data_IF_347224448481
#
_entry.id   IF_347224448481
#
_cell.length_a   1.000
_cell.length_b   1.000
_cell.length_c   1.000
_cell.angle_alpha   90.00
_cell.angle_beta   90.00
_cell.angle_gamma   90.00
#
_symmetry.space_group_name_H-M   'P 1'
#
loop_
_entity.id
_entity.type
_entity.pdbx_description
1 polymer ?
#
# COMPACT_ATOMS: atom_id res chain seq x y z
N UNK A 1 10.72 -38.29 -4.25
CA UNK A 1 10.33 -37.15 -3.57
C UNK A 1 9.09 -37.47 -3.05
N UNK A 2 9.04 -36.42 -1.99
CA UNK A 2 7.56 -36.81 -1.15
C UNK A 2 6.98 -35.27 -2.06
N UNK A 3 5.74 -35.27 -1.35
CA UNK A 3 4.73 -34.48 -2.35
C UNK A 3 4.89 -32.68 -1.84
N UNK A 4 5.11 -32.97 -0.93
CA UNK A 4 5.79 -31.52 0.05
C UNK A 4 7.41 -31.22 -1.10
N UNK A 5 8.23 -31.93 -1.11
CA UNK A 5 9.37 -31.88 -1.39
C UNK A 5 9.19 -31.24 -3.21
N UNK A 6 8.28 -32.16 -3.90
CA UNK A 6 7.85 -31.27 -5.17
C UNK A 6 7.48 -30.27 -5.63
N UNK A 7 6.32 -29.80 -3.89
CA UNK A 7 5.78 -28.58 -4.69
C UNK A 7 7.00 -27.80 -4.54
N UNK A 8 7.69 -27.75 -3.62
CA UNK A 8 8.96 -27.11 -3.07
C UNK A 8 9.49 -26.90 -4.75
N UNK A 9 10.15 -27.92 -5.38
CA UNK A 9 10.89 -27.49 -6.48
C UNK A 9 9.89 -26.83 -7.59
N UNK A 10 8.71 -27.34 -7.68
CA UNK A 10 7.77 -26.64 -8.30
C UNK A 10 7.78 -25.28 -7.92
N UNK A 11 7.62 -25.01 -7.19
CA UNK A 11 7.46 -23.24 -6.42
C UNK A 11 8.74 -22.58 -6.84
N UNK A 12 9.95 -23.14 -6.90
CA UNK A 12 11.26 -22.52 -7.50
C UNK A 12 11.43 -22.59 -9.20
N UNK A 13 11.38 -23.18 -9.57
CA UNK A 13 11.23 -23.66 -11.20
C UNK A 13 10.51 -22.21 -11.86
N UNK A 14 9.10 -21.68 -10.97
CA UNK A 14 8.69 -20.63 -11.43
C UNK A 14 8.97 -19.21 -10.59
N UNK A 15 9.92 -19.13 -10.03
CA UNK A 15 10.93 -18.05 -9.51
C UNK A 15 10.21 -17.17 -8.12
N UNK A 16 9.82 -18.23 -7.28
CA UNK A 16 8.84 -18.22 -5.94
C UNK A 16 10.03 -18.26 -5.34
N UNK A 17 10.25 -17.38 -4.18
CA UNK A 17 11.56 -17.01 -3.76
C UNK A 17 11.88 -17.69 -2.46
N UNK A 18 10.67 -17.59 -2.07
CA UNK A 18 9.96 -18.17 -0.59
C UNK A 18 8.86 -19.17 -0.36
N UNK A 19 9.18 -20.58 -0.07
CA UNK A 19 8.07 -21.29 0.20
C UNK A 19 8.07 -21.65 1.96
N UNK A 20 6.71 -21.90 2.94
CA UNK A 20 7.20 -22.29 3.92
C UNK A 20 5.35 -23.05 4.50
N UNK A 21 5.36 -23.93 4.88
CA UNK A 21 4.36 -25.13 5.38
C UNK A 21 4.08 -25.15 6.90
N UNK A 22 2.57 -24.43 7.22
CA UNK A 22 2.22 -25.16 8.20
C UNK A 22 0.95 -26.27 8.76
N UNK A 23 0.74 -26.48 9.45
CA UNK A 23 -0.59 -27.50 9.89
C UNK A 23 -1.84 -26.73 9.42
N UNK A 24 -2.96 -26.77 9.41
CA UNK A 24 -4.05 -26.11 9.38
C UNK A 24 -4.93 -26.37 10.76
N UNK A 25 -3.64 -25.20 12.10
CA UNK A 25 -4.23 -25.80 13.01
C UNK A 25 -4.72 -24.12 12.98
N UNK A 26 -5.70 -23.48 13.94
CA UNK A 26 -5.99 -22.17 14.57
C UNK A 26 -4.27 -21.66 14.61
N UNK A 27 -4.65 -20.61 13.97
CA UNK A 27 -3.70 -19.33 14.26
C UNK A 27 -3.57 -18.05 15.10
N UNK A 28 -3.50 -18.07 16.94
CA UNK A 28 -3.26 -17.05 17.51
C UNK A 28 -2.93 -16.14 17.23
N UNK A 29 -3.23 -14.66 16.97
CA UNK A 29 -1.78 -13.69 16.98
C UNK A 29 -2.55 -12.50 18.14
N UNK A 30 -1.14 -12.56 19.02
CA UNK A 30 -1.36 -11.45 19.69
C UNK A 30 -1.67 -10.17 18.55
N UNK A 31 -2.11 -9.33 19.21
CA UNK A 31 -2.42 -8.09 18.05
C UNK A 31 -1.03 -7.03 17.94
N UNK A 32 -0.37 -7.70 17.13
CA UNK A 32 0.80 -6.94 16.32
C UNK A 32 0.08 -5.61 15.94
N UNK A 33 -1.36 -5.51 15.16
CA UNK A 33 -2.21 -4.35 14.29
C UNK A 33 -3.37 -4.21 15.01
N UNK A 34 -3.24 -3.68 16.14
CA UNK A 34 -3.97 -2.86 16.98
C UNK A 34 -4.48 -1.17 16.51
N UNK A 35 -5.22 -0.89 16.14
CA UNK A 35 -5.75 0.20 15.65
C UNK A 35 -6.57 0.73 17.35
N UNK A 36 -6.69 1.42 18.16
CA UNK A 36 -7.35 2.06 19.13
C UNK A 36 -8.49 1.81 18.87
N UNK A 37 -9.23 2.12 17.74
CA UNK A 37 -10.00 2.22 17.60
C UNK A 37 -10.70 1.19 16.65
N UNK A 38 -10.48 0.15 15.85
CA UNK A 38 -10.18 -0.68 15.35
C UNK A 38 -9.61 -1.57 14.91
N UNK A 39 -9.26 -3.20 15.54
CA UNK A 39 -8.75 -4.42 15.19
C UNK A 39 -8.65 -4.54 13.77
N UNK A 40 -7.32 -4.54 13.10
CA UNK A 40 -6.98 -4.74 11.78
C UNK A 40 -6.29 -6.02 11.47
N UNK A 41 -7.30 -7.40 10.79
CA UNK A 41 -6.82 -8.40 10.00
C UNK A 41 -6.53 -8.06 8.72
N UNK A 42 -5.45 -8.83 8.68
CA UNK A 42 -4.65 -8.40 7.12
C UNK A 42 -5.54 -8.69 5.96
N UNK A 43 -6.22 -7.22 5.82
CA UNK A 43 -7.35 -7.11 4.38
C UNK A 43 -8.29 -6.91 4.81
N UNK A 44 -9.50 -7.19 5.94
CA UNK A 44 -10.11 -6.40 6.66
C UNK A 44 -10.54 -5.93 7.91
N UNK A 45 -11.49 -5.39 8.49
CA UNK A 45 -12.18 -4.72 9.27
C UNK A 45 -12.92 -5.75 10.25
N UNK A 46 -12.19 -5.55 11.34
CA UNK A 46 -12.50 -6.38 12.08
C UNK A 46 -13.28 -5.81 13.48
N UNK A 47 -14.69 -5.80 14.01
CA UNK A 47 -15.02 -5.19 15.22
C UNK A 47 -14.82 -5.16 16.57
N UNK A 48 -14.53 -4.59 17.42
CA UNK A 48 -13.50 -4.35 18.58
C UNK A 48 -13.77 -5.14 19.71
N UNK A 49 -14.50 -6.58 19.88
CA UNK A 49 -14.86 -7.46 20.98
C UNK A 49 -14.13 -8.69 21.22
N UNK A 50 -13.06 -8.75 20.57
CA UNK A 50 -12.52 -9.88 20.39
C UNK A 50 -10.64 -9.89 21.18
N UNK A 51 -10.75 -9.73 22.26
CA UNK A 51 -9.17 -9.73 23.37
C UNK A 51 -8.17 -10.69 22.36
N UNK A 52 -9.03 -11.79 21.83
CA UNK A 52 -7.97 -13.02 20.72
C UNK A 52 -8.02 -13.19 19.88
N UNK A 53 -7.71 -12.71 18.60
CA UNK A 53 -8.21 -13.03 17.46
C UNK A 53 -7.45 -14.51 16.61
N UNK A 54 -8.60 -15.53 17.02
CA UNK A 54 -8.62 -17.02 16.19
C UNK A 54 -8.64 -16.92 15.09
N UNK A 55 -8.03 -17.42 14.28
CA UNK A 55 -7.86 -17.39 13.17
C UNK A 55 -8.08 -19.34 12.64
N UNK A 56 -8.94 -19.47 12.39
CA UNK A 56 -8.95 -20.97 11.58
C UNK A 56 -9.13 -21.52 10.07
N UNK A 57 -8.21 -22.11 9.54
CA UNK A 57 -7.69 -21.84 8.11
C UNK A 57 -9.15 -22.84 7.60
N UNK A 58 -10.00 -23.60 8.51
CA UNK A 58 -11.15 -24.49 8.18
C UNK A 58 -12.09 -23.77 7.96
N UNK A 59 -12.44 -22.40 8.52
CA UNK A 59 -13.43 -21.71 7.79
C UNK A 59 -13.33 -21.61 6.05
N UNK A 60 -12.03 -21.33 5.67
CA UNK A 60 -11.87 -21.16 4.28
C UNK A 60 -11.84 -22.67 3.61
N UNK A 61 -11.25 -23.63 4.09
CA UNK A 61 -11.55 -24.86 3.68
C UNK A 61 -11.83 -25.75 4.85
N UNK A 62 -13.19 -26.50 4.95
CA UNK A 62 -13.20 -27.16 6.22
C UNK A 62 -12.55 -28.41 6.00
N UNK A 63 -11.95 -29.31 5.16
CA UNK A 63 -11.02 -30.11 4.85
C UNK A 63 -9.36 -29.92 5.10
N UNK A 64 -9.22 -28.81 5.29
CA UNK A 64 -7.77 -28.29 5.34
C UNK A 64 -6.65 -29.08 6.43
N UNK A 65 -5.81 -29.09 6.19
CA UNK A 65 -4.76 -29.95 6.07
C UNK A 65 -3.33 -29.42 6.54
N UNK A 66 -3.21 -28.26 5.38
CA UNK A 66 -1.93 -27.14 5.48
C UNK A 66 -2.41 -26.80 5.10
N UNK A 67 -1.16 -25.40 5.48
CA UNK A 67 -0.97 -23.78 4.84
C UNK A 67 -0.02 -23.87 4.28
N UNK A 68 0.00 -23.09 3.10
CA UNK A 68 1.06 -22.62 2.61
C UNK A 68 1.32 -21.22 2.36
N UNK A 69 2.31 -21.23 2.55
CA UNK A 69 2.87 -19.32 2.82
C UNK A 69 4.00 -19.55 1.21
N UNK A 70 3.78 -18.43 0.91
CA UNK A 70 4.51 -18.22 -0.77
C UNK A 70 5.35 -16.71 -0.10
N UNK A 71 6.36 -16.44 -0.83
CA UNK A 71 6.87 -15.33 -0.71
C UNK A 71 7.67 -14.87 -1.93
N UNK A 72 7.62 -13.94 -2.77
CA UNK A 72 8.58 -13.18 -3.61
C UNK A 72 9.15 -11.89 -3.61
N UNK A 73 10.36 -12.12 -4.02
CA UNK A 73 11.24 -11.01 -3.44
C UNK A 73 10.61 -9.67 -4.55
N UNK A 74 10.04 -8.12 -4.18
CA UNK A 74 10.17 -7.34 -4.73
C UNK A 74 10.75 -6.06 -5.23
N UNK A 75 11.64 -5.92 -4.56
CA UNK A 75 12.68 -4.66 -4.34
C UNK A 75 13.25 -4.81 -5.74
N UNK A 76 13.35 -3.36 -6.84
CA UNK A 76 13.24 -2.93 -7.63
C UNK A 76 12.68 -3.61 -9.03
N UNK A 77 11.53 -4.04 -8.39
CA UNK A 77 10.36 -4.19 -9.37
C UNK A 77 9.45 -2.94 -9.92
N UNK A 78 9.75 -2.23 -9.23
CA UNK A 78 9.23 -0.41 -9.31
C UNK A 78 9.77 0.47 -10.49
N UNK A 79 8.69 0.68 -11.73
CA UNK A 79 9.58 1.53 -12.73
C UNK A 79 9.51 3.61 -11.64
N UNK A 80 10.66 3.73 -11.92
CA UNK A 80 10.20 5.14 -11.04
C UNK A 80 10.62 5.82 -12.16
N UNK A 81 9.94 6.57 -12.56
CA UNK A 81 11.05 8.24 -13.71
C UNK A 81 10.41 9.49 -12.53
N UNK A 82 12.07 10.11 -12.68
CA UNK A 82 12.30 10.84 -11.81
C UNK A 82 11.11 12.32 -12.20
N UNK A 83 10.75 13.04 -11.08
CA UNK A 83 10.34 14.32 -10.89
C UNK A 83 11.21 15.24 -11.70
N UNK A 84 10.63 16.20 -12.47
CA UNK A 84 11.11 17.57 -13.15
C UNK A 84 10.52 18.66 -12.52
N UNK A 85 11.16 19.90 -13.15
CA UNK A 85 9.94 21.30 -13.28
C UNK A 85 8.93 21.23 -14.23
N UNK A 86 9.35 20.65 -15.12
CA UNK A 86 7.90 20.66 -16.59
C UNK A 86 7.29 19.51 -16.52
N UNK A 87 7.69 18.42 -15.54
CA UNK A 87 7.27 17.13 -15.68
C UNK A 87 6.93 16.75 -14.33
N UNK A 88 5.93 17.13 -13.02
CA UNK A 88 5.51 16.40 -12.29
C UNK A 88 5.27 15.37 -12.22
N UNK A 89 5.69 14.61 -11.18
CA UNK A 89 5.72 12.78 -11.22
C UNK A 89 5.04 12.96 -9.61
N UNK A 90 4.17 11.73 -9.67
CA UNK A 90 3.17 10.71 -8.34
C UNK A 90 4.38 9.85 -7.92
N UNK A 91 4.03 9.44 -6.69
CA UNK A 91 4.84 8.15 -6.47
C UNK A 91 3.56 6.99 -6.10
N UNK A 92 3.29 6.33 -6.57
CA UNK A 92 2.98 4.97 -6.52
C UNK A 92 3.40 4.23 -5.08
N UNK A 93 3.36 3.37 -4.44
CA UNK A 93 4.04 2.83 -2.93
C UNK A 93 4.59 1.44 -3.67
N UNK A 94 5.76 1.27 -3.29
CA UNK A 94 6.40 -0.49 -3.83
C UNK A 94 5.50 -1.35 -4.40
N UNK A 95 5.56 -1.91 -5.31
CA UNK A 95 5.01 -3.06 -6.16
C UNK A 95 3.65 -2.88 -5.88
N UNK A 96 2.82 -1.52 -6.34
CA UNK A 96 1.52 -1.47 -5.87
C UNK A 96 0.83 -1.95 -7.52
N UNK A 97 1.81 -1.72 -8.34
CA UNK A 97 0.89 -1.77 -9.94
C UNK A 97 0.69 -3.41 -10.28
N UNK A 98 1.75 -4.29 -9.49
CA UNK A 98 1.53 -5.72 -9.79
C UNK A 98 1.41 -6.33 -8.19
N UNK A 99 0.52 -5.85 -7.55
CA UNK A 99 -0.02 -6.37 -5.88
C UNK A 99 -0.46 -7.39 -6.24
N UNK A 100 -2.10 -7.40 -7.04
CA UNK A 100 -2.78 -8.61 -7.07
C UNK A 100 -2.11 -9.68 -7.89
N UNK A 101 -1.85 -9.06 -9.11
CA UNK A 101 -1.02 -9.95 -9.98
C UNK A 101 -0.39 -11.30 -9.06
N UNK A 102 0.78 -10.44 -8.22
CA UNK A 102 2.10 -11.08 -7.69
C UNK A 102 1.53 -12.30 -6.62
N UNK A 103 0.16 -12.14 -5.64
CA UNK A 103 -0.43 -13.20 -5.02
C UNK A 103 -1.09 -13.89 -4.94
N UNK A 104 -2.47 -13.77 -6.11
CA UNK A 104 -3.23 -14.87 -6.43
C UNK A 104 -2.31 -15.51 -7.88
N UNK A 105 -1.24 -15.10 -8.36
CA UNK A 105 -0.65 -15.97 -9.63
C UNK A 105 0.32 -17.10 -8.54
N UNK A 106 1.11 -16.33 -7.87
CA UNK A 106 1.40 -17.30 -7.18
C UNK A 106 0.79 -19.04 -6.08
N UNK A 107 -0.41 -18.03 -5.45
CA UNK A 107 -1.32 -19.43 -5.19
C UNK A 107 -1.60 -20.07 -6.47
N UNK A 108 -1.89 -19.85 -7.23
CA UNK A 108 -2.71 -20.41 -8.63
C UNK A 108 -1.56 -21.55 -8.83
N UNK A 109 -0.25 -21.49 -8.93
CA UNK A 109 0.99 -22.23 -8.84
C UNK A 109 0.76 -23.72 -8.10
N UNK A 110 0.85 -23.10 -6.67
CA UNK A 110 0.86 -24.35 -5.78
C UNK A 110 -0.61 -25.23 -5.85
N UNK A 111 -1.96 -24.04 -6.02
CA UNK A 111 -3.08 -24.79 -6.49
C UNK A 111 -3.43 -25.53 -7.36
N UNK A 112 -2.75 -25.09 -8.89
CA UNK A 112 -2.41 -26.06 -9.98
C UNK A 112 -1.97 -27.88 -9.86
N UNK A 113 -0.75 -27.21 -9.06
CA UNK A 113 0.29 -28.34 -8.82
C UNK A 113 -0.60 -29.19 -7.62
N UNK A 114 -0.90 -29.10 -6.72
CA UNK A 114 -1.80 -30.36 -5.95
C UNK A 114 -2.97 -30.85 -6.15
N UNK A 115 -4.10 -29.78 -7.38
CA UNK A 115 -5.13 -30.44 -8.33
C UNK A 115 -4.81 -31.34 -9.15
N UNK A 116 -3.29 -31.82 -9.70
CA UNK A 116 -2.83 -32.78 -10.26
C UNK A 116 -2.27 -33.43 -9.26
N UNK A 117 -2.09 -33.35 -8.35
CA UNK A 117 -2.08 -34.49 -7.11
C UNK A 117 -3.73 -35.22 -6.76
N UNK A 118 -4.73 -34.59 -6.78
CA UNK A 118 -5.96 -34.85 -6.58
C UNK A 118 -6.82 -34.28 -5.20
N UNK A 119 -5.62 -32.83 -4.74
CA UNK A 119 -6.36 -31.98 -3.46
C UNK A 119 -6.49 -31.03 -4.07
N UNK A 120 -7.66 -30.32 -2.59
CA UNK A 120 -8.40 -29.31 -3.29
C UNK A 120 -7.59 -28.00 -2.49
N UNK A 121 -7.31 -26.62 -3.00
CA UNK A 121 -6.70 -26.10 -2.59
C UNK A 121 -7.50 -24.64 -2.57
N UNK A 122 -7.41 -23.55 -1.79
CA UNK A 122 -8.02 -22.59 -1.92
C UNK A 122 -6.48 -20.73 -1.78
N UNK A 123 -6.51 -20.24 -2.44
CA UNK A 123 -6.16 -18.86 -2.21
C UNK A 123 -6.89 -18.04 -1.24
N UNK A 124 -6.57 -17.19 -0.63
CA UNK A 124 -6.77 -16.25 0.30
C UNK A 124 -5.96 -15.11 0.97
N UNK A 125 -6.71 -14.46 1.19
CA UNK A 125 -6.16 -13.10 1.78
C UNK A 125 -7.28 -13.01 3.32
N UNK A 126 -7.72 -13.65 3.68
CA UNK A 126 -8.42 -13.41 4.73
C UNK A 126 -8.00 -14.17 6.20
N UNK A 127 -7.04 -14.53 5.91
CA UNK A 127 -6.11 -15.01 7.69
C UNK A 127 -4.90 -14.42 7.59
N UNK A 128 -4.57 -14.71 8.70
CA UNK A 128 -3.32 -13.35 9.13
C UNK A 128 -1.91 -13.94 8.23
N UNK A 129 -1.92 -13.95 7.08
CA UNK A 129 -0.43 -14.55 6.41
C UNK A 129 0.52 -13.96 6.84
N UNK A 130 0.84 -12.71 7.31
CA UNK A 130 2.24 -12.11 8.02
C UNK A 130 2.57 -13.25 9.30
N UNK A 131 1.63 -13.16 10.03
CA UNK A 131 1.89 -14.08 11.00
C UNK A 131 2.09 -15.54 10.68
N UNK A 132 1.05 -16.36 9.84
CA UNK A 132 1.57 -17.67 9.55
C UNK A 132 2.69 -17.84 8.46
N UNK A 133 3.43 -16.67 8.13
CA UNK A 133 4.92 -16.69 7.41
C UNK A 133 5.46 -16.92 8.41
N UNK A 134 5.42 -16.07 9.55
CA UNK A 134 6.48 -15.93 10.87
C UNK A 134 6.29 -17.13 11.54
N UNK A 135 5.10 -17.55 11.48
CA UNK A 135 4.82 -19.14 12.87
C UNK A 135 5.65 -20.25 12.06
N UNK A 136 5.57 -20.28 10.72
CA UNK A 136 6.14 -21.50 9.69
C UNK A 136 8.13 -21.44 9.35
N UNK A 137 8.56 -20.15 9.55
CA UNK A 137 9.87 -20.27 10.12
C UNK A 137 10.06 -18.78 8.58
N UNK A 138 9.12 -18.56 8.01
CA UNK A 138 9.52 -17.92 6.88
C UNK A 138 10.42 -16.70 7.07
N UNK A 139 10.15 -15.90 8.03
CA UNK A 139 10.93 -14.67 8.52
C UNK A 139 10.12 -13.95 9.90
N UNK A 140 10.47 -12.56 10.39
CA UNK A 140 10.12 -11.97 12.02
C UNK A 140 9.56 -11.13 11.24
N UNK A 141 8.17 -10.78 12.39
CA UNK A 141 7.41 -9.67 12.26
C UNK A 141 8.43 -8.12 12.60
N UNK A 142 8.98 -7.29 12.41
CA UNK A 142 9.80 -6.19 12.10
C UNK A 142 8.58 -4.96 13.00
N UNK A 143 9.35 -3.98 13.35
CA UNK A 143 8.48 -2.83 14.19
C UNK A 143 7.96 -2.23 13.01
N UNK A 144 7.86 -2.21 12.14
CA UNK A 144 7.16 -1.55 11.12
C UNK A 144 5.76 -2.56 10.23
N UNK A 145 5.83 -3.37 11.28
CA UNK A 145 4.71 -4.41 10.86
C UNK A 145 4.72 -5.32 9.69
N UNK A 146 6.12 -5.03 8.40
CA UNK A 146 5.85 -6.05 7.86
C UNK A 146 6.58 -7.48 8.43
N UNK A 147 6.73 -8.25 7.32
CA UNK A 147 7.51 -9.51 7.64
C UNK A 147 9.10 -9.41 7.04
N UNK A 148 10.17 -9.45 7.92
CA UNK A 148 11.53 -9.17 7.81
C UNK A 148 12.16 -10.80 7.57
N UNK A 149 12.77 -11.14 6.43
CA UNK A 149 14.04 -11.87 6.23
C UNK A 149 15.20 -11.39 6.19
N UNK A 150 16.15 -12.39 6.30
CA UNK A 150 17.81 -11.73 6.38
C UNK A 150 17.91 -11.68 4.97
N UNK A 151 17.37 -12.52 4.30
CA UNK A 151 17.80 -12.27 2.77
C UNK A 151 17.56 -11.28 2.16
N UNK A 152 16.06 -10.99 2.36
CA UNK A 152 15.24 -10.21 1.29
C UNK A 152 15.04 -9.18 1.41
N UNK A 153 14.59 -8.76 3.27
CA UNK A 153 14.90 -8.07 4.12
C UNK A 153 13.03 -8.21 3.98
N UNK A 154 12.81 -6.76 4.30
CA UNK A 154 10.65 -6.83 4.21
C UNK A 154 10.18 -6.20 2.80
N UNK A 155 11.04 -6.46 1.65
CA UNK A 155 10.31 -5.89 -0.07
C UNK A 155 9.85 -7.90 -0.28
N UNK A 156 9.01 -8.57 0.84
CA UNK A 156 8.69 -9.71 0.36
C UNK A 156 7.03 -9.30 -0.07
N UNK A 157 6.21 -10.00 -1.08
CA UNK A 157 5.11 -10.29 -1.42
C UNK A 157 4.90 -11.71 -0.99
N UNK A 158 3.91 -11.66 -0.38
CA UNK A 158 2.97 -13.12 0.50
C UNK A 158 2.36 -13.01 -0.13
N UNK A 159 2.10 -14.79 -0.13
CA UNK A 159 0.74 -15.40 -0.72
C UNK A 159 0.41 -16.45 0.14
N UNK A 160 -1.04 -16.61 0.76
CA UNK A 160 -1.92 -17.90 1.37
C UNK A 160 -2.53 -18.79 0.64
N UNK A 161 -2.08 -19.71 0.56
CA UNK A 161 -3.07 -21.28 0.20
C UNK A 161 -3.24 -22.26 1.52
N UNK A 162 -4.55 -22.56 0.96
CA UNK A 162 -5.06 -23.60 2.07
C UNK A 162 -5.28 -25.01 1.53
N UNK A 163 -4.98 -25.57 2.11
CA UNK A 163 -5.03 -26.94 1.28
C UNK A 163 -5.42 -28.69 1.89
N UNK A 164 -6.49 -28.96 1.69
CA UNK A 164 -6.69 -30.72 2.31
C UNK A 164 -5.54 -31.68 2.00
N UNK A 165 -3.96 -30.94 1.64
CA UNK A 165 -3.00 -31.95 0.96
C UNK A 165 -2.00 -32.16 2.45
N UNK A 166 -1.52 -33.35 2.79
CA UNK A 166 -1.11 -33.91 3.79
C UNK A 166 0.34 -33.46 3.88
N UNK A 167 0.91 -31.81 3.84
CA UNK A 167 2.34 -31.66 3.39
C UNK A 167 2.96 -31.76 4.69
N UNK A 168 4.44 -31.98 4.94
CA UNK A 168 5.13 -32.23 5.69
C UNK A 168 5.38 -30.46 6.04
N UNK A 169 5.51 -30.41 7.64
CA UNK A 169 5.84 -29.04 8.19
C UNK A 169 6.95 -28.55 8.21
N UNK A 170 7.33 -27.20 8.07
CA UNK A 170 8.19 -26.57 8.12
C UNK A 170 7.87 -25.44 9.32
N UNK A 171 7.27 -26.21 10.64
CA UNK A 171 6.82 -24.87 11.49
C UNK A 171 8.24 -25.10 12.14
N UNK A 172 8.49 -24.08 12.65
CA UNK A 172 9.69 -23.47 13.98
C UNK A 172 9.08 -23.28 15.33
N UNK A 173 9.41 -23.57 16.12
CA UNK A 173 9.38 -22.75 17.25
C UNK A 173 9.37 -21.18 17.41
N UNK A 174 8.63 -20.55 16.91
CA UNK A 174 9.39 -19.07 16.16
C UNK A 174 8.83 -18.06 17.72
N UNK A 175 10.26 -17.72 17.99
CA UNK A 175 10.07 -16.27 18.85
C UNK A 175 9.79 -14.72 18.17
N UNK A 176 8.11 -14.56 18.84
CA UNK A 176 7.76 -13.26 18.08
C UNK A 176 8.52 -12.24 19.01
N UNK A 177 9.18 -12.46 19.62
CA UNK A 177 9.82 -11.05 20.93
C UNK A 177 11.03 -10.88 20.62
N UNK A 178 12.18 -12.06 19.21
CA UNK A 178 13.13 -11.81 18.75
C UNK A 178 12.92 -10.48 17.55
N UNK A 179 13.57 -9.70 17.80
CA UNK A 179 13.47 -8.38 17.28
C UNK A 179 14.59 -7.93 16.54
N UNK A 180 14.83 -8.29 15.39
CA UNK A 180 16.02 -7.56 14.38
C UNK A 180 16.28 -6.31 14.46
N UNK A 181 15.06 -5.31 14.90
CA UNK A 181 15.17 -3.97 14.58
C UNK A 181 16.19 -3.18 16.16
N UNK A 182 15.89 -4.26 17.18
CA UNK A 182 16.81 -3.96 18.49
C UNK A 182 16.17 -2.40 19.30
N UNK A 183 16.90 -1.48 19.29
CA UNK A 183 16.22 -0.38 19.75
C UNK A 183 16.14 0.46 18.21
N UNK A 184 16.51 0.36 17.30
CA UNK A 184 16.15 1.17 15.89
C UNK A 184 14.27 1.69 16.32
N UNK A 185 14.40 2.82 16.30
CA UNK A 185 12.68 3.46 16.05
C UNK A 185 13.10 4.67 14.71
N UNK A 186 13.50 3.80 13.70
CA UNK A 186 13.63 5.01 12.46
C UNK A 186 12.28 5.32 11.60
N UNK A 187 11.21 3.60 11.63
CA UNK A 187 10.42 3.97 11.02
C UNK A 187 8.86 4.81 11.57
N UNK A 188 8.87 4.01 12.81
CA UNK A 188 8.25 5.27 13.79
C UNK A 188 8.33 6.90 13.55
N UNK A 189 9.73 7.23 13.88
CA UNK A 189 10.28 8.58 14.20
C UNK A 189 9.30 9.30 12.45
N UNK A 190 9.71 8.70 11.45
CA UNK A 190 9.78 9.33 9.99
C UNK A 190 8.29 9.21 9.36
N UNK A 191 7.57 8.43 10.35
CA UNK A 191 6.15 8.28 10.20
C UNK A 191 5.39 9.39 9.95
N UNK A 192 4.58 9.80 8.51
CA UNK A 192 4.19 11.81 8.52
C UNK A 192 3.13 11.57 9.33
N UNK A 193 1.87 10.37 9.38
CA UNK A 193 1.20 10.38 10.16
C UNK A 193 0.96 10.09 11.81
N UNK A 194 2.22 9.37 11.80
CA UNK A 194 2.61 9.05 14.00
C UNK A 194 1.89 7.74 14.23
N UNK A 195 1.52 7.11 12.58
CA UNK A 195 0.43 5.94 12.88
C UNK A 195 1.20 4.86 13.57
N UNK A 196 2.73 4.68 13.67
CA UNK A 196 3.28 3.68 14.44
C UNK A 196 3.88 4.46 15.76
N UNK A 197 2.94 3.54 16.81
CA UNK A 197 3.11 4.33 18.25
C UNK A 197 4.83 3.61 18.80
N UNK A 198 5.25 4.27 20.00
CA UNK A 198 6.13 3.81 20.28
C UNK A 198 6.13 2.59 21.43
N UNK A 199 5.18 2.14 21.90
CA UNK A 199 4.49 0.73 22.48
C UNK A 199 4.12 -0.29 21.48
N UNK A 200 4.34 -0.12 20.05
CA UNK A 200 4.44 -0.72 19.35
C UNK A 200 2.63 -0.94 18.50
N UNK A 201 2.17 -0.22 18.79
CA UNK A 201 0.69 -0.16 18.43
C UNK A 201 0.46 0.55 17.08
N UNK A 202 -0.43 0.19 16.41
CA UNK A 202 -0.13 0.61 15.23
C UNK A 202 -1.51 1.16 14.85
N UNK A 203 -1.62 2.45 14.56
CA UNK A 203 -2.98 3.09 14.20
C UNK A 203 -3.45 3.27 12.32
N UNK A 204 -4.26 2.02 12.10
CA UNK A 204 -4.65 1.69 10.89
C UNK A 204 -5.49 2.85 10.40
N UNK A 205 -6.19 3.78 11.25
CA UNK A 205 -7.08 4.78 10.01
C UNK A 205 -6.45 5.76 10.42
N UNK A 206 -5.29 5.77 10.71
CA UNK A 206 -4.13 7.08 10.56
C UNK A 206 -3.39 6.89 9.65
N UNK A 207 -3.22 5.57 9.07
CA UNK A 207 -1.82 5.10 8.41
C UNK A 207 -2.07 6.10 6.99
N UNK A 208 -0.78 6.62 6.71
CA UNK A 208 -0.75 7.03 5.31
C UNK A 208 -1.18 6.46 4.13
N UNK A 209 -0.51 4.94 4.21
CA UNK A 209 -0.91 4.04 3.08
C UNK A 209 -2.73 3.53 2.99
N UNK A 210 -2.93 3.57 4.09
CA UNK A 210 -4.74 3.54 4.17
C UNK A 210 -5.50 4.70 3.80
N UNK A 211 -4.61 6.30 3.83
CA UNK A 211 -5.70 7.54 4.14
C UNK A 211 -5.64 7.52 2.19
N UNK A 212 -4.15 7.28 1.60
CA UNK A 212 -3.83 7.42 0.13
C UNK A 212 -5.17 6.83 -0.67
N UNK A 213 -5.86 5.43 -0.29
CA UNK A 213 -6.70 4.76 -0.62
C UNK A 213 -7.89 5.17 -0.02
N UNK A 214 -8.44 6.03 0.55
CA UNK A 214 -9.64 6.65 0.99
C UNK A 214 -9.96 5.90 2.30
N UNK A 215 -9.69 5.06 3.00
CA UNK A 215 -9.34 4.23 4.15
C UNK A 215 -9.39 4.86 5.37
N UNK A 216 -10.08 4.30 6.69
CA UNK A 216 -9.75 5.21 7.62
C UNK A 216 -10.57 6.63 7.88
N UNK A 217 -9.65 7.27 8.23
CA UNK A 217 -10.26 8.54 8.54
C UNK A 217 -10.40 9.40 7.17
N UNK A 218 -9.89 9.19 6.05
CA UNK A 218 -10.19 9.20 4.82
C UNK A 218 -11.41 8.71 4.45
N UNK A 219 -12.20 7.72 4.18
CA UNK A 219 -13.01 7.48 3.69
C UNK A 219 -14.33 8.06 3.33
N UNK A 220 -14.23 9.30 3.31
CA UNK A 220 -15.08 10.78 3.63
C UNK A 220 -14.08 11.79 2.35
N UNK A 221 -12.93 11.33 2.11
CA UNK A 221 -11.46 11.73 1.64
C UNK A 221 -10.86 12.70 2.97
N UNK A 222 -9.42 12.87 2.18
CA UNK A 222 -8.72 13.17 3.14
C UNK A 222 -8.90 14.31 4.21
N UNK A 223 -8.71 13.54 5.38
CA UNK A 223 -8.92 15.18 6.37
C UNK A 223 -7.61 16.17 6.08
N UNK A 224 -8.10 17.62 6.40
CA UNK A 224 -7.23 18.44 6.03
C UNK A 224 -5.75 18.59 6.76
N UNK A 225 -5.97 17.87 8.01
CA UNK A 225 -4.37 18.09 8.96
C UNK A 225 -3.64 16.90 7.88
N UNK A 226 -4.02 16.40 7.23
CA UNK A 226 -3.27 15.10 6.31
C UNK A 226 -2.76 15.80 5.08
N UNK A 227 -3.14 17.00 4.20
CA UNK A 227 -2.59 17.38 2.97
C UNK A 227 -1.24 17.56 2.92
N UNK A 228 -0.78 18.30 3.83
CA UNK A 228 0.86 18.35 3.57
C UNK A 228 1.83 17.42 3.78
N UNK A 229 1.04 16.04 4.36
CA UNK A 229 2.28 15.36 4.56
C UNK A 229 2.15 13.95 3.31
N UNK A 230 1.49 13.94 2.79
CA UNK A 230 1.81 12.95 1.60
C UNK A 230 2.58 12.27 0.66
N UNK A 231 3.47 13.66 1.48
CA UNK A 231 4.71 13.50 0.20
C UNK A 231 4.95 12.61 -1.41
N UNK A 232 3.71 13.56 -2.34
CA UNK A 232 3.71 12.90 -3.30
C UNK A 232 3.53 11.46 -3.42
N UNK A 233 2.89 10.59 -2.65
CA UNK A 233 2.43 9.72 -2.68
C UNK A 233 0.89 9.70 -3.25
N UNK A 234 0.22 9.01 -4.29
CA UNK A 234 -0.73 8.62 -5.51
C UNK A 234 -1.42 7.58 -4.82
N UNK A 235 -1.02 7.21 -4.41
CA UNK A 235 -1.76 5.68 -3.42
C UNK A 235 -0.68 4.67 -2.44
N UNK A 236 -0.92 4.34 -1.91
CA UNK A 236 -0.13 3.62 -0.53
C UNK A 236 1.22 4.38 -0.77
N UNK A 237 2.06 3.77 0.37
CA UNK A 237 3.29 4.73 1.08
C UNK A 237 4.15 2.91 1.39
N UNK A 238 5.41 3.56 1.15
CA UNK A 238 6.25 2.26 1.53
C UNK A 238 7.66 3.01 2.10
N UNK A 239 7.07 4.67 2.68
CA UNK A 239 8.31 4.85 3.66
C UNK A 239 8.69 4.15 4.53
N UNK A 240 8.07 3.70 5.26
CA UNK A 240 8.87 2.85 6.36
C UNK A 240 9.43 1.17 6.21
N UNK A 241 9.53 0.91 4.61
CA UNK A 241 10.15 0.17 4.20
C UNK A 241 11.59 0.93 3.39
N UNK A 242 11.32 1.84 2.23
CA UNK A 242 12.26 2.50 1.96
C UNK A 242 13.78 3.03 3.16
N UNK A 243 12.97 3.84 4.42
CA UNK A 243 14.30 4.27 5.33
C UNK A 243 14.75 3.24 5.95
N UNK A 244 14.03 1.79 6.13
CA UNK A 244 14.33 0.76 6.96
C UNK A 244 15.90 0.63 7.29
N UNK A 245 16.55 0.24 8.32
CA UNK A 245 18.13 0.53 7.77
C UNK A 245 18.39 -1.57 7.59
N UNK A 246 17.16 -2.77 7.87
CA UNK A 246 17.18 -3.59 7.46
C UNK A 246 17.38 -3.92 5.64
N UNK A 247 16.64 -2.87 5.27
CA UNK A 247 16.69 -3.03 3.95
C UNK A 247 17.37 -2.24 3.60
N UNK A 248 18.14 -1.67 3.48
CA UNK A 248 19.76 -0.88 2.62
C UNK A 248 20.29 -1.50 1.85
N UNK A 249 21.17 -2.22 2.18
CA UNK A 249 22.05 -3.19 0.98
C UNK A 249 21.29 -4.57 0.23
N UNK A 250 20.08 -4.48 -0.05
CA UNK A 250 19.29 -5.59 -0.44
C UNK A 250 19.53 -5.46 -1.98
N UNK A 251 19.92 -6.61 -2.45
CA UNK A 251 20.69 -6.10 -4.23
C UNK A 251 19.20 -6.25 -5.22
N UNK A 252 18.49 -5.16 -6.11
CA UNK A 252 17.27 -5.38 -6.71
C UNK A 252 17.40 -6.47 -7.33
N UNK A 253 16.07 -6.83 -7.55
CA UNK A 253 15.34 -7.47 -8.62
C UNK A 253 15.53 -7.43 -9.61
N UNK A 254 15.83 -8.07 -10.97
CA UNK A 254 16.53 -7.41 -12.50
C UNK A 254 14.95 -7.47 -13.14
N UNK A 255 13.95 -8.17 -13.01
CA UNK A 255 12.73 -8.66 -13.60
C UNK A 255 11.44 -9.00 -13.17
N UNK A 256 10.62 -8.87 -13.32
CA UNK A 256 9.55 -9.54 -12.92
C UNK A 256 9.63 -10.80 -13.09
N UNK A 257 8.80 -11.67 -12.09
CA UNK A 257 9.51 -13.32 -12.00
C UNK A 257 7.95 -13.87 -13.32
N UNK A 258 8.77 -14.86 -14.17
CA UNK A 258 8.06 -15.52 -15.02
C UNK A 258 6.87 -15.85 -14.74
N UNK A 259 6.63 -15.99 -13.46
CA UNK A 259 4.68 -16.33 -13.36
C UNK A 259 4.20 -15.54 -13.73
N UNK A 260 4.14 -14.00 -13.11
CA UNK A 260 3.39 -13.05 -13.73
C UNK A 260 2.95 -12.64 -14.59
N UNK A 261 1.99 -13.22 -15.22
CA UNK A 261 1.04 -13.03 -16.51
C UNK A 261 1.30 -11.64 -16.85
N UNK A 262 1.54 -11.42 -18.64
CA UNK A 262 1.13 -9.98 -19.12
C UNK A 262 -0.23 -9.77 -18.42
N UNK A 263 0.19 -8.21 -18.19
CA UNK A 263 -1.39 -7.38 -17.66
C UNK A 263 -0.89 -5.95 -18.61
N UNK A 264 -1.76 -4.90 -18.96
CA UNK A 264 -1.74 -4.02 -19.59
C UNK A 264 -1.63 -3.04 -19.00
N UNK A 265 -1.14 -3.14 -17.27
CA UNK A 265 -0.54 -1.91 -17.09
C UNK A 265 1.07 -2.51 -16.64
N UNK A 266 1.53 -3.42 -17.53
CA UNK A 266 3.15 -3.50 -17.08
C UNK A 266 3.84 -2.36 -17.96
N UNK A 267 3.54 -1.80 -18.44
CA UNK A 267 3.90 -1.07 -19.03
C UNK A 267 4.13 0.97 -18.17
N UNK A 268 3.02 0.71 -17.91
CA UNK A 268 2.71 1.86 -16.76
C UNK A 268 3.59 2.04 -15.75
N UNK A 269 4.58 3.36 -15.42
CA UNK A 269 5.34 3.54 -14.51
C UNK A 269 4.68 3.45 -13.24
N UNK A 270 5.82 3.39 -11.72
CA UNK A 270 4.82 3.96 -10.51
C UNK A 270 5.36 5.07 -10.57
N UNK A 271 5.00 5.96 -10.99
CA UNK A 271 5.34 7.60 -10.75
C UNK A 271 4.77 7.87 -12.06
N UNK A 272 3.33 8.26 -12.15
CA UNK A 272 2.04 8.68 -13.28
C UNK A 272 2.88 10.24 -13.06
N UNK A 273 2.09 10.75 -14.63
CA UNK A 273 2.33 12.43 -14.65
C UNK A 273 1.24 12.56 -13.87
N UNK A 274 1.34 13.70 -12.26
CA UNK A 274 0.57 14.42 -11.71
C UNK A 274 -0.66 15.66 -12.74
N UNK A 275 -0.06 16.29 -13.69
CA UNK A 275 -1.28 17.59 -14.61
C UNK A 275 -2.35 16.63 -14.97
N UNK A 276 -1.77 15.65 -16.06
CA UNK A 276 -3.15 15.06 -16.75
C UNK A 276 -4.08 14.47 -15.53
N UNK A 277 -3.64 14.06 -14.79
CA UNK A 277 -4.43 13.18 -13.29
C UNK A 277 -6.04 14.06 -12.81
N UNK A 278 -5.59 15.47 -12.64
CA UNK A 278 -6.51 16.64 -12.39
C UNK A 278 -7.80 16.53 -13.01
N UNK A 279 -7.66 16.91 -14.30
CA UNK A 279 -8.74 16.91 -14.60
C UNK A 279 -8.82 15.92 -15.59
N UNK A 280 -8.37 14.43 -15.66
CA UNK A 280 -8.88 13.56 -16.07
C UNK A 280 -10.20 12.80 -16.26
N UNK A 281 -11.01 12.32 -17.07
CA UNK A 281 -12.18 11.68 -16.88
C UNK A 281 -11.71 10.03 -16.60
N UNK A 282 -13.00 9.29 -16.27
CA UNK A 282 -12.11 8.02 -15.82
C UNK A 282 -11.84 7.35 -16.86
N UNK A 283 -12.35 7.26 -18.27
CA UNK A 283 -11.98 6.72 -19.04
C UNK A 283 -10.16 7.03 -19.44
N UNK A 284 -10.04 8.09 -19.32
CA UNK A 284 -8.32 8.79 -18.99
C UNK A 284 -7.77 7.87 -18.52
N UNK A 285 -8.15 8.37 -17.16
CA UNK A 285 -7.62 8.25 -15.83
C UNK A 285 -6.64 6.29 -15.67
N UNK A 286 -8.01 5.64 -16.25
CA UNK A 286 -7.07 4.10 -16.89
C UNK A 286 -6.38 3.84 -17.40
N UNK A 287 -5.95 4.85 -18.12
CA UNK A 287 -4.87 4.72 -19.36
C UNK A 287 -3.96 5.37 -18.92
N UNK A 288 -3.83 6.17 -17.73
CA UNK A 288 -2.74 6.61 -17.23
C UNK A 288 -1.88 5.79 -15.98
N UNK A 289 -3.13 5.51 -14.70
CA UNK A 289 -2.59 4.96 -13.85
C UNK A 289 -3.11 3.66 -13.79
N UNK A 290 -2.22 2.40 -12.83
CA UNK A 290 -2.98 1.28 -12.93
C UNK A 290 -3.73 0.85 -12.28
N UNK A 291 -4.63 -0.23 -12.71
CA UNK A 291 -5.92 -0.43 -12.26
C UNK A 291 -5.68 -0.59 -10.33
N UNK A 292 -4.72 -1.12 -9.76
CA UNK A 292 -4.50 -1.52 -8.22
C UNK A 292 -4.63 0.00 -7.56
N UNK A 293 -3.92 1.11 -8.69
CA UNK A 293 -4.52 2.07 -7.68
C UNK A 293 -6.11 3.11 -7.79
N UNK A 294 -6.57 2.87 -8.93
CA UNK A 294 -7.80 3.19 -8.98
C UNK A 294 -8.91 2.39 -8.41
N UNK A 295 -8.83 0.94 -8.39
CA UNK A 295 -9.80 0.41 -8.04
C UNK A 295 -10.33 0.34 -6.99
N UNK A 296 -10.02 1.64 -6.01
CA UNK A 296 -10.18 1.85 -4.45
C UNK A 296 -11.34 3.07 -5.33
N UNK A 297 -11.36 3.49 -5.57
CA UNK A 297 -11.76 5.31 -6.21
C UNK A 297 -10.50 6.08 -6.92
N UNK A 298 -11.32 6.48 -8.50
CA UNK A 298 -10.35 7.42 -8.89
C UNK A 298 -10.45 8.59 -8.28
N UNK A 299 -11.76 9.08 -7.39
CA UNK A 299 -11.16 10.63 -7.13
C UNK A 299 -10.15 10.47 -5.89
N UNK A 300 -9.90 9.85 -5.26
CA UNK A 300 -8.99 9.46 -4.19
C UNK A 300 -7.52 9.55 -5.18
N UNK A 301 -7.39 9.34 -6.10
CA UNK A 301 -5.95 9.83 -6.89
C UNK A 301 -6.11 11.24 -7.15
N UNK A 302 -7.20 11.51 -7.92
CA UNK A 302 -7.35 13.09 -8.27
C UNK A 302 -6.95 13.97 -7.51
N UNK A 303 -7.50 13.29 -6.09
CA UNK A 303 -7.12 14.25 -4.67
C UNK A 303 -5.89 14.22 -4.56
N UNK A 304 -5.15 13.12 -4.70
CA UNK A 304 -3.58 13.09 -4.22
C UNK A 304 -2.81 13.33 -5.37
N UNK A 305 -3.14 13.35 -5.84
CA UNK A 305 -2.40 14.08 -7.43
C UNK A 305 -2.62 15.93 -7.48
N UNK A 306 -3.61 16.47 -7.14
CA UNK A 306 -3.99 17.71 -6.65
C UNK A 306 -2.84 17.91 -5.34
N UNK A 307 -3.02 17.44 -4.54
CA UNK A 307 -2.15 17.51 -3.03
C UNK A 307 -0.04 18.07 -3.42
N UNK A 308 -0.23 16.70 -4.34
CA UNK A 308 1.06 16.50 -4.75
C UNK A 308 2.07 17.42 -5.71
N UNK A 309 1.05 18.10 -6.20
CA UNK A 309 1.20 19.31 -7.27
C UNK A 309 1.75 20.40 -6.23
N UNK A 310 0.65 20.55 -4.85
CA UNK A 310 1.04 21.50 -4.17
C UNK A 310 2.30 21.29 -3.50
N UNK A 311 2.36 19.91 -3.33
CA UNK A 311 3.75 20.02 -2.49
C UNK A 311 5.27 20.10 -3.21
N UNK A 312 5.23 19.53 -4.04
CA UNK A 312 6.31 19.98 -5.23
C UNK A 312 6.54 21.25 -6.01
N UNK A 313 5.34 22.38 -5.53
CA UNK A 313 5.41 23.62 -6.02
C UNK A 313 5.63 23.73 -7.38
N UNK A 314 4.78 22.80 -8.14
CA UNK A 314 4.65 22.60 -9.87
C UNK A 314 4.19 23.61 -10.25
N UNK A 315 4.96 24.96 -10.58
CA UNK A 315 4.27 25.95 -11.58
C UNK A 315 3.42 25.56 -12.42
N UNK A 316 3.93 25.02 -13.27
CA UNK A 316 3.05 24.73 -14.42
C UNK A 316 1.45 24.29 -14.41
N UNK A 317 1.37 23.87 -13.05
CA UNK A 317 0.25 23.38 -12.97
C UNK A 317 -1.05 24.61 -12.61
N UNK A 318 -0.61 25.85 -12.22
CA UNK A 318 -0.98 26.93 -11.93
C UNK A 318 -2.68 26.57 -12.27
N UNK A 319 -2.21 26.76 -14.17
CA UNK A 319 -3.63 26.67 -14.97
C UNK A 319 -4.53 25.96 -14.29
N UNK A 320 -4.13 24.59 -14.59
CA UNK A 320 -4.80 23.36 -13.79
C UNK A 320 -5.59 23.21 -12.89
N UNK A 321 -4.81 23.80 -11.93
CA UNK A 321 -5.49 23.81 -10.41
C UNK A 321 -6.20 24.30 -10.49
N UNK A 322 -6.08 26.14 -11.04
CA UNK A 322 -7.19 27.61 -11.31
C UNK A 322 -8.71 26.51 -11.83
N UNK A 323 -8.28 25.60 -13.21
CA UNK A 323 -9.58 24.94 -13.76
C UNK A 323 -10.55 24.40 -12.59
N UNK A 324 -9.49 23.72 -11.55
CA UNK A 324 -10.11 22.34 -10.86
C UNK A 324 -10.59 23.34 -9.66
N UNK A 325 -10.20 24.49 -9.28
CA UNK A 325 -11.68 25.38 -8.16
C UNK A 325 -12.18 25.42 -9.11
N UNK A 326 -12.53 26.02 -10.29
CA UNK A 326 -13.87 27.00 -10.74
C UNK A 326 -14.77 26.17 -11.33
N UNK A 327 -14.39 24.57 -11.69
CA UNK A 327 -14.81 23.88 -12.20
C UNK A 327 -15.25 21.99 -11.88
N UNK A 328 -14.74 21.91 -10.86
CA UNK A 328 -14.81 20.52 -10.46
C UNK A 328 -15.85 20.51 -9.69
N UNK A 329 -16.94 19.40 -9.45
CA UNK A 329 -18.05 19.16 -8.94
C UNK A 329 -17.69 18.60 -7.54
N UNK A 330 -16.31 18.02 -7.36
CA UNK A 330 -16.63 17.40 -6.03
C UNK A 330 -15.80 18.70 -4.96
N UNK A 331 -16.66 19.23 -4.00
CA UNK A 331 -16.12 20.29 -3.02
C UNK A 331 -14.92 20.08 -2.60
N UNK A 332 -14.50 19.10 -2.14
CA UNK A 332 -13.43 18.98 -1.88
C UNK A 332 -12.36 18.96 -2.77
N UNK A 333 -12.09 18.82 -4.16
CA UNK A 333 -11.25 18.66 -4.75
C UNK A 333 -11.21 20.37 -4.94
N UNK A 334 -12.02 20.82 -5.39
CA UNK A 334 -11.98 22.57 -5.06
C UNK A 334 -10.98 23.30 -4.37
N UNK A 335 -11.36 22.69 -2.90
CA UNK A 335 -10.48 23.35 -1.56
C UNK A 335 -9.08 22.67 -1.68
N UNK A 336 -8.77 21.27 -1.95
CA UNK A 336 -7.42 20.90 -2.06
C UNK A 336 -6.48 21.52 -3.02
N UNK A 337 -7.35 21.86 -4.39
CA UNK A 337 -6.84 22.67 -5.46
C UNK A 337 -6.23 24.24 -5.10
N UNK A 338 -7.08 25.11 -4.49
CA UNK A 338 -6.67 25.79 -3.71
C UNK A 338 -5.88 25.96 -2.82
N UNK A 339 -5.70 25.13 -2.02
CA UNK A 339 -4.37 24.77 -1.27
C UNK A 339 -3.41 24.57 -1.66
N UNK A 340 -3.07 23.72 -2.99
CA UNK A 340 -2.51 23.58 -3.66
C UNK A 340 -1.44 24.59 -3.82
N UNK A 341 -2.60 25.30 -4.96
CA UNK A 341 -1.73 26.70 -5.35
C UNK A 341 -1.62 27.55 -4.50
N UNK A 342 -1.96 27.71 -3.08
CA UNK A 342 -0.92 28.56 -2.18
C UNK A 342 0.03 27.66 -1.34
N UNK A 343 0.38 26.63 -1.39
CA UNK A 343 1.48 26.14 -1.31
C UNK A 343 2.74 26.07 -2.57
N UNK A 344 2.12 26.41 -3.86
CA UNK A 344 2.74 26.90 -4.74
C UNK A 344 3.77 28.38 -5.13
N UNK A 345 2.68 29.20 -4.36
CA UNK A 345 3.07 30.38 -4.23
C UNK A 345 3.80 31.49 -4.97
N UNK A 346 2.98 31.38 -6.02
CA UNK A 346 3.97 32.10 -7.40
C UNK A 346 2.89 33.62 -7.53
N UNK A 347 2.73 34.21 -7.93
CA UNK A 347 1.68 35.24 -8.23
C UNK A 347 1.14 35.08 -9.35
N UNK A 348 0.98 34.53 -10.26
CA UNK A 348 -0.22 33.59 -11.29
C UNK A 348 -0.94 32.91 -10.22
N UNK A 349 -0.18 31.91 -9.44
CA UNK A 349 -1.27 31.63 -8.16
C UNK A 349 -2.09 31.95 -7.14
N UNK A 350 -1.61 33.22 -6.63
CA UNK A 350 -2.05 34.30 -5.90
C UNK A 350 -3.33 35.03 -6.98
N UNK A 351 -3.07 35.61 -8.51
CA UNK A 351 -4.07 35.86 -9.05
C UNK A 351 -5.21 34.82 -8.97
N UNK A 352 -5.12 33.81 -9.64
CA UNK A 352 -6.17 32.20 -9.72
C UNK A 352 -6.74 32.73 -8.19
N UNK A 353 -6.30 32.26 -6.89
CA UNK A 353 -6.98 32.14 -6.30
C UNK A 353 -7.74 33.66 -5.34
N UNK A 354 -7.46 34.86 -5.89
CA UNK A 354 -8.30 36.34 -6.07
C UNK A 354 -9.06 36.02 -6.47
N UNK A 355 -9.22 35.88 -8.26
CA UNK A 355 -9.88 35.33 -9.03
C UNK A 355 -11.46 34.61 -8.40
N UNK A 356 -10.69 33.16 -7.93
CA UNK A 356 -11.71 32.40 -7.11
C UNK A 356 -12.34 32.43 -6.45
N UNK A 357 -12.12 33.18 -5.02
CA UNK A 357 -12.55 33.97 -3.83
C UNK A 357 -14.02 35.18 -4.60
N UNK A 358 -13.79 35.74 -5.40
CA UNK A 358 -14.67 36.50 -6.12
C UNK A 358 -15.98 35.52 -6.80
N UNK A 359 -15.59 34.48 -7.16
CA UNK A 359 -16.64 33.54 -7.25
C UNK A 359 -17.31 32.74 -6.77
N UNK A 360 -16.91 32.31 -5.57
CA UNK A 360 -16.49 30.99 -4.86
C UNK A 360 -17.86 31.57 -4.12
N UNK A 361 -19.48 30.50 -3.94
CA UNK A 361 -20.47 30.40 -3.40
C UNK A 361 -20.59 29.61 -2.23
N UNK A 362 -19.60 28.93 -1.87
CA UNK A 362 -19.61 27.49 -0.77
C UNK A 362 -18.54 28.94 0.74
N UNK A 363 -18.66 28.47 2.08
CA UNK A 363 -18.31 28.90 2.41
C UNK A 363 -16.82 28.28 3.18
N UNK A 364 -17.11 26.66 2.86
CA UNK A 364 -16.14 26.19 3.12
C UNK A 364 -15.10 26.23 2.01
N UNK A 365 -14.88 26.78 0.38
CA UNK A 365 -14.10 26.74 -0.40
C UNK A 365 -13.69 28.60 -0.49
N UNK A 366 -14.48 29.38 0.37
CA UNK A 366 -13.85 30.86 0.78
C UNK A 366 -12.62 30.89 1.74
N UNK A 367 -13.26 30.31 3.04
CA UNK A 367 -12.16 29.85 3.82
C UNK A 367 -10.94 29.35 3.47
N UNK A 368 -11.19 28.03 2.95
CA UNK A 368 -9.72 27.65 2.44
C UNK A 368 -9.10 28.59 1.20
N UNK A 369 -10.16 29.22 0.17
CA UNK A 369 -8.89 30.70 -0.47
C UNK A 369 -8.96 31.39 0.27
N UNK A 370 -9.73 31.88 1.36
CA UNK A 370 -8.49 32.85 2.45
C UNK A 370 -7.31 32.87 3.04
N UNK A 371 -7.17 31.22 3.48
CA UNK A 371 -6.12 30.21 4.28
C UNK A 371 -4.67 30.47 2.93
N UNK A 372 -5.01 29.89 2.11
CA UNK A 372 -4.32 30.11 1.03
C UNK A 372 -3.70 31.10 0.88
N UNK A 373 -4.47 32.31 0.55
CA UNK A 373 -4.24 33.88 0.33
C UNK A 373 -3.25 34.24 1.11
N UNK A 374 -3.68 34.10 2.60
CA UNK A 374 -2.67 34.87 3.99
C UNK A 374 -1.24 34.02 3.93
N UNK A 375 -0.74 32.46 3.25
CA UNK A 375 0.53 32.56 3.04
C UNK A 375 1.11 33.58 1.89
N UNK A 376 0.80 34.42 0.91
CA UNK A 376 2.08 35.21 0.59
C UNK A 376 1.61 36.97 1.30
N UNK A 377 0.55 36.58 2.50
CA UNK A 377 1.12 38.21 3.13
C UNK A 377 2.53 37.88 3.99
N UNK A 378 3.13 36.69 4.06
CA UNK A 378 4.48 36.66 4.80
C UNK A 378 5.78 36.84 4.22
N UNK A 379 5.53 37.66 3.11
CA UNK A 379 7.16 37.68 2.68
C UNK A 379 6.77 39.64 2.52
#
# INVERSE_FOLDING_TARGET
MSLTQNLIQRTREWEIDLITIGDARPVHTKTYLVSRETPYRCGQRVHTEVEVDVFDPKVVLPTARSVIMLGVYTNGLDTIIPTTPDTPRGKIGPWTRIYTYLSEQMGDIAIEFLAESGYRSVFTNDLPYRAIAAQTGMGKISRNHFLYTKEFGSYIRLSCVVTDAPLETTYTDYDFTANECGSCRICERNCPTRSMCEDGTYLYDQCLHQLLQGKGDAKHGLPRKYWGVTESYLMRTGKCLEICRLNRNLVPRQSIPRFVKVFPEIDLPDSPELIPIVMATDAEMEKIVPYNCWKYGKNHIRQNAILALGQQKAKNAVNVLEACVNTCEHPLNARMAAWSLGEIGTIEARQALEKALKAATSEELQEELRNSLSKFSKE
#
